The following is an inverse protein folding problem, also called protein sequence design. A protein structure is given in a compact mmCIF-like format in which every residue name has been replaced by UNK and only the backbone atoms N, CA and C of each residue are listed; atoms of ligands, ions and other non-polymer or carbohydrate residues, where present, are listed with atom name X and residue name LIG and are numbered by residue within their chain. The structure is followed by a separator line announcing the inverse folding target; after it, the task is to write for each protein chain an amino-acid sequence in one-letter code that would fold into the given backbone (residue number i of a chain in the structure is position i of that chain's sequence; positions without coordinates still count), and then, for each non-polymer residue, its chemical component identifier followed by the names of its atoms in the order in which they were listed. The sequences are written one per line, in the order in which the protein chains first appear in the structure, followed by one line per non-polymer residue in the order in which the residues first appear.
data_IF_540692151129
#
_entry.id   IF_540692151129
#
_cell.length_a   1.000
_cell.length_b   1.000
_cell.length_c   1.000
_cell.angle_alpha   90.00
_cell.angle_beta   90.00
_cell.angle_gamma   90.00
#
_symmetry.space_group_name_H-M   'P 1'
#
loop_
_entity.id
_entity.type
_entity.pdbx_description
1 polymer ?
#
# COMPACT_ATOMS: atom_id res chain seq x y z
N UNK A 1 12.61 -21.22 4.89
CA UNK A 1 14.12 -20.20 3.83
C UNK A 1 14.27 -19.64 4.59
N UNK A 2 15.77 -19.21 4.80
CA UNK A 2 16.35 -17.77 5.58
C UNK A 2 15.78 -16.67 4.54
N UNK A 3 15.84 -15.72 4.80
CA UNK A 3 15.94 -14.31 4.03
C UNK A 3 15.17 -14.66 3.07
N UNK A 4 13.60 -15.06 2.98
CA UNK A 4 12.76 -14.93 2.32
C UNK A 4 11.83 -13.59 1.95
N UNK A 5 11.70 -13.45 3.18
CA UNK A 5 11.29 -11.90 3.15
C UNK A 5 11.79 -10.80 2.03
N UNK A 6 13.36 -10.67 2.18
CA UNK A 6 14.31 -10.39 1.37
C UNK A 6 14.03 -10.49 0.00
N UNK A 7 13.82 -11.69 -0.38
CA UNK A 7 14.09 -12.55 -1.90
C UNK A 7 12.30 -11.71 -2.61
N UNK A 8 11.47 -11.80 -1.70
CA UNK A 8 10.08 -10.96 -2.12
C UNK A 8 10.24 -9.98 -2.58
N UNK A 9 10.94 -9.10 -1.51
CA UNK A 9 11.64 -7.69 -2.24
C UNK A 9 11.98 -7.32 -3.19
N UNK A 10 13.09 -8.59 -3.75
CA UNK A 10 13.93 -8.50 -4.92
C UNK A 10 13.14 -8.69 -6.10
N UNK A 11 12.00 -9.71 -5.94
CA UNK A 11 11.22 -9.99 -6.79
C UNK A 11 10.17 -9.20 -6.82
N UNK A 12 9.31 -8.72 -6.10
CA UNK A 12 8.70 -7.36 -6.26
C UNK A 12 9.15 -6.23 -6.82
N UNK A 13 10.32 -5.65 -6.60
CA UNK A 13 10.98 -4.47 -7.22
C UNK A 13 11.49 -5.06 -8.80
N UNK A 14 12.15 -6.00 -8.83
CA UNK A 14 13.03 -6.25 -10.38
C UNK A 14 12.43 -5.45 -11.23
N UNK A 15 11.25 -6.01 -11.86
CA UNK A 15 10.48 -5.95 -13.10
C UNK A 15 10.25 -4.15 -12.99
N UNK A 16 9.25 -3.67 -11.98
CA UNK A 16 9.03 -2.14 -12.58
C UNK A 16 10.71 -1.36 -12.08
N UNK A 17 11.50 -2.00 -11.35
CA UNK A 17 13.00 -1.44 -11.38
C UNK A 17 13.73 -1.26 -13.10
N UNK A 18 13.47 -2.15 -13.52
CA UNK A 18 14.16 -2.32 -15.19
C UNK A 18 13.12 -1.89 -15.74
N UNK A 19 11.65 -1.63 -16.19
CA UNK A 19 10.74 -1.43 -16.96
C UNK A 19 10.87 0.27 -16.42
N UNK A 20 11.77 0.93 -15.62
CA UNK A 20 11.47 2.36 -15.09
C UNK A 20 11.70 3.12 -16.31
N UNK A 21 13.26 2.46 -16.82
CA UNK A 21 13.82 2.75 -17.82
C UNK A 21 13.46 2.86 -19.48
N UNK A 22 12.03 1.91 -19.23
CA UNK A 22 11.35 1.98 -20.75
C UNK A 22 11.11 3.83 -21.21
N UNK A 23 11.47 3.84 -22.61
CA UNK A 23 11.32 5.54 -23.08
C UNK A 23 9.41 5.97 -23.12
N UNK A 24 8.73 4.79 -23.15
CA UNK A 24 7.51 5.31 -23.29
C UNK A 24 6.73 5.68 -21.91
N UNK A 25 6.89 5.32 -20.97
CA UNK A 25 6.32 5.06 -19.42
C UNK A 25 7.25 6.50 -18.89
N UNK A 26 8.83 6.49 -18.84
CA UNK A 26 9.62 7.69 -18.61
C UNK A 26 9.76 7.54 -17.38
N UNK A 27 9.38 6.24 -16.34
CA UNK A 27 9.06 6.30 -14.87
C UNK A 27 10.18 7.25 -14.36
N UNK A 28 12.17 6.47 -14.44
CA UNK A 28 12.45 7.39 -13.99
C UNK A 28 12.69 8.83 -13.65
N UNK A 29 12.17 9.44 -15.22
CA UNK A 29 12.17 11.42 -14.71
C UNK A 29 11.32 11.48 -13.89
N UNK A 30 10.11 10.94 -12.95
CA UNK A 30 9.63 11.10 -12.22
C UNK A 30 9.92 10.95 -10.50
N UNK A 31 10.87 9.92 -10.31
CA UNK A 31 11.41 9.68 -9.13
C UNK A 31 11.54 10.54 -8.26
N UNK A 32 11.80 11.64 -8.46
CA UNK A 32 12.01 13.09 -7.20
C UNK A 32 10.52 13.10 -6.94
N UNK A 33 9.85 12.97 -7.74
CA UNK A 33 8.23 13.44 -7.09
C UNK A 33 7.66 11.86 -6.34
N UNK A 34 7.89 10.75 -7.12
CA UNK A 34 8.01 9.74 -6.43
C UNK A 34 8.49 9.52 -5.21
N UNK A 35 9.75 9.79 -5.16
CA UNK A 35 10.37 9.17 -3.60
C UNK A 35 9.94 10.24 -2.35
N UNK A 36 9.72 11.37 -3.31
CA UNK A 36 8.99 12.40 -1.81
C UNK A 36 7.65 11.72 -1.80
N UNK A 37 6.99 11.66 -2.07
CA UNK A 37 5.35 10.50 -2.22
C UNK A 37 5.95 9.35 -1.15
N UNK A 38 6.83 8.93 -1.32
CA UNK A 38 7.09 7.64 -0.58
C UNK A 38 7.69 7.49 0.61
N UNK A 39 8.73 8.50 0.80
CA UNK A 39 9.22 9.50 1.86
C UNK A 39 8.27 9.93 3.32
N UNK A 40 7.01 10.37 2.16
CA UNK A 40 5.93 11.48 3.48
C UNK A 40 5.10 10.07 4.17
N UNK A 41 4.58 9.54 3.06
CA UNK A 41 3.65 8.18 3.16
C UNK A 41 4.06 6.97 4.22
N UNK A 42 5.55 6.70 3.86
CA UNK A 42 6.36 5.50 4.17
C UNK A 42 6.82 6.16 5.81
N UNK A 43 6.95 7.30 5.91
CA UNK A 43 7.62 7.45 7.27
C UNK A 43 6.24 7.39 8.05
N UNK A 44 4.84 7.85 8.03
CA UNK A 44 3.65 7.81 8.47
C UNK A 44 3.60 6.13 9.09
N UNK A 45 3.74 5.05 7.62
CA UNK A 45 3.48 3.47 7.97
C UNK A 45 4.62 3.44 8.75
N UNK A 46 5.85 3.55 8.86
CA UNK A 46 6.63 3.27 9.72
C UNK A 46 6.54 3.40 10.85
N UNK A 47 6.15 4.31 11.63
CA UNK A 47 5.81 4.75 12.44
C UNK A 47 4.49 4.19 13.27
N UNK A 48 3.42 3.91 12.24
CA UNK A 48 2.25 2.88 12.59
C UNK A 48 2.58 1.47 13.16
N UNK A 49 3.72 0.88 12.17
CA UNK A 49 4.32 -0.02 12.30
C UNK A 49 4.97 -0.69 13.28
N UNK A 50 6.12 0.33 13.93
CA UNK A 50 6.46 0.21 14.68
C UNK A 50 5.70 0.41 16.30
N UNK A 51 4.77 1.11 16.53
CA UNK A 51 3.82 0.86 17.58
C UNK A 51 3.06 -0.60 17.46
N UNK A 52 2.57 -0.79 16.56
CA UNK A 52 1.56 -2.10 16.34
C UNK A 52 1.93 -3.08 16.84
N UNK A 53 3.31 -3.28 16.22
CA UNK A 53 3.90 -4.74 16.97
C UNK A 53 4.85 -4.58 17.94
N UNK A 54 5.20 -3.73 18.43
CA UNK A 54 5.17 -3.38 19.65
C UNK A 54 3.86 -3.60 20.74
N UNK A 55 2.64 -3.06 20.02
CA UNK A 55 1.59 -3.63 20.81
C UNK A 55 1.36 -4.75 20.16
N UNK A 56 1.72 -5.49 19.97
CA UNK A 56 1.69 -7.28 19.33
C UNK A 56 0.13 -7.20 18.59
N UNK A 57 -0.21 -6.42 18.02
CA UNK A 57 -1.40 -6.23 16.56
C UNK A 57 -0.66 -7.39 15.54
N UNK A 58 0.51 -6.78 15.44
CA UNK A 58 1.31 -7.80 14.67
C UNK A 58 2.74 -7.64 14.89
N UNK A 59 3.53 -9.39 14.11
CA UNK A 59 4.75 -9.15 14.16
C UNK A 59 5.33 -9.95 13.08
N UNK A 60 6.95 -10.28 13.33
CA UNK A 60 7.80 -10.76 12.47
C UNK A 60 8.09 -11.72 12.53
N UNK A 61 8.46 -13.36 11.93
CA UNK A 61 8.92 -14.35 12.35
C UNK A 61 10.27 -14.20 11.71
N UNK A 62 11.49 -14.29 12.61
CA UNK A 62 12.44 -14.10 12.56
C UNK A 62 13.27 -15.58 11.67
N UNK A 63 13.00 -16.39 11.78
CA UNK A 63 13.10 -17.55 10.67
C UNK A 63 13.64 -17.46 9.21
N UNK A 64 12.77 -16.03 8.56
CA UNK A 64 12.79 -16.10 7.72
C UNK A 64 13.04 -14.20 7.07
N UNK A 65 13.69 -13.98 7.89
CA UNK A 65 15.18 -12.57 7.96
C UNK A 65 15.93 -12.54 8.54
N UNK A 66 16.64 -11.16 7.88
CA UNK A 66 17.77 -10.75 7.86
C UNK A 66 18.76 -11.08 9.29
N UNK A 67 17.69 -10.62 10.24
CA UNK A 67 18.50 -10.41 10.98
C UNK A 67 18.65 -9.45 12.10
N UNK A 68 18.31 -8.28 11.03
CA UNK A 68 19.01 -6.61 10.84
C UNK A 68 17.61 -5.98 11.39
N UNK A 69 17.52 -5.38 12.54
CA UNK A 69 16.50 -4.35 13.03
C UNK A 69 17.14 -2.90 13.35
N UNK A 70 16.05 -2.16 12.80
CA UNK A 70 15.95 -1.01 13.28
C UNK A 70 14.38 -0.73 14.38
N UNK A 71 14.55 -0.14 15.24
CA UNK A 71 13.71 -0.37 16.63
C UNK A 71 12.96 -1.67 16.92
N UNK A 72 12.46 -1.81 17.01
CA UNK A 72 11.13 -2.90 16.48
C UNK A 72 10.63 -3.98 15.28
N UNK A 73 11.00 -3.10 14.22
CA UNK A 73 10.50 -3.59 12.78
C UNK A 73 12.48 -4.25 12.05
N UNK A 74 11.91 -5.55 11.61
CA UNK A 74 13.18 -6.07 10.22
C UNK A 74 13.56 -4.56 9.19
N UNK A 75 14.90 -4.84 9.01
CA UNK A 75 14.91 -4.06 7.76
C UNK A 75 14.04 -4.07 6.46
N UNK A 76 13.77 -5.67 6.07
CA UNK A 76 12.94 -5.99 5.11
C UNK A 76 11.71 -4.90 5.27
N UNK A 77 10.69 -4.90 6.51
CA UNK A 77 9.76 -4.35 6.29
C UNK A 77 10.57 -2.80 6.02
N UNK A 78 11.14 -2.05 6.72
CA UNK A 78 11.48 -0.38 6.09
C UNK A 78 11.76 -0.36 4.53
N UNK A 79 12.22 -1.25 3.83
CA UNK A 79 12.38 -1.70 2.81
C UNK A 79 10.85 -1.95 1.64
N UNK A 80 9.63 -2.30 2.93
CA UNK A 80 8.82 -2.79 1.88
C UNK A 80 7.78 -1.25 2.04
N UNK A 81 8.45 -0.62 2.99
CA UNK A 81 7.44 1.29 2.61
C UNK A 81 8.18 1.52 1.49
N UNK A 82 9.09 1.12 0.52
CA UNK A 82 10.31 1.45 -0.75
C UNK A 82 9.61 1.29 -2.03
N UNK A 83 9.86 -0.12 -1.36
CA UNK A 83 9.92 -1.13 -2.79
C UNK A 83 8.34 -1.49 -3.41
N UNK A 84 7.41 -1.39 -2.37
CA UNK A 84 5.76 -1.79 -3.02
C UNK A 84 5.69 -0.80 -3.53
N UNK A 85 5.80 0.62 -2.65
CA UNK A 85 5.04 1.89 -3.26
C UNK A 85 5.60 1.85 -4.64
N UNK A 86 6.85 2.02 -4.85
CA UNK A 86 7.52 2.13 -6.51
C UNK A 86 7.03 1.32 -7.56
N UNK A 87 6.87 -0.27 -6.81
CA UNK A 87 6.18 -1.46 -7.59
C UNK A 87 4.67 -1.16 -7.94
N UNK A 88 3.59 -0.80 -7.00
CA UNK A 88 2.54 0.03 -7.31
C UNK A 88 2.14 1.17 -7.82
N UNK A 89 3.20 2.21 -7.52
CA UNK A 89 2.64 3.07 -8.18
C UNK A 89 3.26 3.04 -9.76
N UNK A 90 4.55 2.65 -10.05
CA UNK A 90 4.77 1.84 -11.72
C UNK A 90 3.36 1.55 -12.34
N UNK A 91 2.77 0.62 -11.58
CA UNK A 91 1.26 0.18 -12.02
C UNK A 91 0.35 0.72 -12.26
N UNK A 92 0.52 2.41 -11.52
CA UNK A 92 -0.78 3.38 -11.39
C UNK A 92 -0.10 4.27 -13.32
N UNK A 93 1.34 4.57 -13.33
CA UNK A 93 1.85 4.45 -14.41
C UNK A 93 1.32 4.12 -15.96
N UNK A 94 1.38 2.73 -15.69
CA UNK A 94 1.26 1.87 -17.04
C UNK A 94 0.06 2.15 -17.23
N UNK A 95 -1.47 2.19 -16.09
CA UNK A 95 -2.68 2.71 -16.16
C UNK A 95 -2.61 4.16 -17.17
N UNK A 96 -2.00 4.95 -16.52
CA UNK A 96 -2.00 6.59 -17.27
C UNK A 96 -1.60 6.45 -18.89
N UNK A 97 -0.33 5.53 -18.60
CA UNK A 97 -0.07 5.48 -20.31
C UNK A 97 -0.93 4.33 -21.15
N UNK A 98 -1.29 3.47 -21.05
CA UNK A 98 -1.91 2.17 -21.38
C UNK A 98 -3.98 2.65 -21.74
N UNK A 99 -4.07 2.83 -20.55
CA UNK A 99 -5.60 3.47 -20.61
C UNK A 99 -6.05 4.69 -20.15
N UNK A 100 -5.36 5.85 -21.48
CA UNK A 100 -5.83 6.62 -21.14
C UNK A 100 -7.00 8.24 -21.25
N UNK A 101 -8.43 6.34 -21.70
CA UNK A 101 -9.32 6.85 -21.78
C UNK A 101 -10.24 7.08 -20.02
N UNK A 102 -9.51 6.68 -19.27
CA UNK A 102 -10.03 6.17 -18.27
C UNK A 102 -10.14 7.87 -17.09
N UNK A 103 -11.13 8.60 -16.97
CA UNK A 103 -11.67 9.59 -16.23
C UNK A 103 -12.42 9.43 -14.93
N UNK A 104 -12.20 10.17 -14.07
CA UNK A 104 -12.93 10.16 -12.61
C UNK A 104 -14.46 10.79 -13.57
N UNK A 105 -15.22 9.78 -12.77
CA UNK A 105 -16.76 9.46 -12.93
C UNK A 105 -17.66 10.18 -11.70
N UNK A 106 -18.57 10.49 -12.15
CA UNK A 106 -19.60 11.13 -10.93
C UNK A 106 -19.85 9.57 -9.58
N UNK A 107 -19.98 8.46 -10.55
CA UNK A 107 -19.80 6.86 -10.42
C UNK A 107 -18.53 6.83 -9.29
N UNK A 108 -17.71 7.10 -9.44
CA UNK A 108 -16.31 6.73 -9.01
C UNK A 108 -16.17 7.63 -8.09
N UNK A 109 -16.56 8.63 -8.02
CA UNK A 109 -16.75 9.68 -6.58
C UNK A 109 -18.05 9.04 -5.65
N UNK A 110 -18.60 8.69 -6.29
CA UNK A 110 -19.58 8.16 -5.49
C UNK A 110 -19.33 6.98 -4.68
N UNK A 111 -18.90 6.22 -5.11
CA UNK A 111 -17.99 4.90 -4.65
C UNK A 111 -17.07 4.75 -3.75
N UNK A 112 -16.25 5.66 -4.29
CA UNK A 112 -15.07 6.37 -3.12
C UNK A 112 -15.28 6.46 -2.01
N UNK A 113 -16.62 7.69 -1.91
CA UNK A 113 -16.99 8.30 -0.92
C UNK A 113 -17.93 7.19 0.25
N UNK A 114 -18.76 6.16 -0.56
CA UNK A 114 -19.67 5.73 0.25
C UNK A 114 -18.28 4.29 0.43
N UNK A 115 -17.76 3.98 -0.07
CA UNK A 115 -16.39 2.94 0.79
C UNK A 115 -16.29 3.44 1.57
N UNK A 116 -15.39 4.77 1.85
CA UNK A 116 -14.79 5.55 2.96
C UNK A 116 -15.77 5.73 4.06
N UNK A 117 -16.68 5.99 3.89
CA UNK A 117 -18.04 6.05 4.71
C UNK A 117 -18.03 4.85 5.27
N UNK A 118 -18.37 3.87 5.02
CA UNK A 118 -18.65 2.11 5.71
C UNK A 118 -17.82 1.94 6.08
N UNK A 119 -16.18 2.38 6.05
CA UNK A 119 -15.39 1.79 6.56
C UNK A 119 -15.31 2.53 8.05
N UNK A 120 -15.34 4.23 7.94
CA UNK A 120 -15.64 4.57 9.28
C UNK A 120 -17.07 4.11 10.27
N UNK A 121 -18.12 3.52 9.96
CA UNK A 121 -18.90 2.92 10.19
C UNK A 121 -18.22 2.01 11.10
N UNK A 122 -17.50 0.81 10.19
CA UNK A 122 -17.12 -0.36 10.14
C UNK A 122 -16.01 0.07 11.88
N UNK A 123 -14.98 0.89 11.34
CA UNK A 123 -13.90 1.50 12.33
C UNK A 123 -14.84 1.86 13.71
N UNK A 124 -16.23 2.89 13.85
CA UNK A 124 -16.36 2.89 14.88
C UNK A 124 -17.02 1.92 15.70
N UNK A 125 -17.51 0.69 14.66
CA UNK A 125 -18.27 -0.37 15.51
C UNK A 125 -17.20 -1.49 16.54
N UNK A 126 -15.99 -1.15 15.80
CA UNK A 126 -15.07 -2.14 15.90
C UNK A 126 -13.54 -1.50 16.67
N UNK A 127 -13.98 -0.70 17.49
CA UNK A 127 -13.60 -0.09 18.30
C UNK A 127 -12.13 -0.41 19.66
N UNK A 128 -12.33 -1.85 19.20
CA UNK A 128 -11.74 -2.62 20.54
C UNK A 128 -10.86 -3.25 19.73
N UNK A 129 -10.82 -3.90 18.62
CA UNK A 129 -9.72 -4.55 17.55
C UNK A 129 -8.86 -3.39 17.05
N UNK A 130 -7.85 -3.12 17.95
CA UNK A 130 -6.32 -2.09 16.86
C UNK A 130 -6.33 -1.92 15.34
N UNK A 131 -6.18 -3.05 14.76
CA UNK A 131 -5.64 -3.40 13.80
C UNK A 131 -7.03 -2.75 12.99
N UNK A 132 -8.64 -3.16 12.80
CA UNK A 132 -9.64 -3.01 12.21
C UNK A 132 -9.80 -1.48 12.43
N UNK A 133 -10.03 -0.44 13.52
CA UNK A 133 -10.37 0.56 13.77
C UNK A 133 -9.33 1.63 13.11
N UNK A 134 -8.37 1.42 13.46
CA UNK A 134 -6.87 2.24 12.80
C UNK A 134 -7.44 2.15 11.32
N UNK A 135 -6.97 0.93 11.04
CA UNK A 135 -6.82 0.70 9.64
C UNK A 135 -8.05 1.08 9.06
N UNK A 136 -9.52 0.72 9.09
CA UNK A 136 -10.51 1.54 8.57
C UNK A 136 -10.43 3.09 8.90
N UNK A 137 -10.20 3.60 9.83
CA UNK A 137 -10.34 4.96 10.60
C UNK A 137 -9.63 5.64 9.21
N UNK A 138 -8.20 5.44 9.20
CA UNK A 138 -7.50 6.31 7.99
C UNK A 138 -7.54 5.73 6.77
N UNK A 139 -7.41 4.57 6.30
CA UNK A 139 -8.79 4.54 4.89
C UNK A 139 -9.92 5.26 4.23
N UNK A 140 -11.00 5.04 5.11
CA UNK A 140 -12.14 6.00 5.43
C UNK A 140 -12.35 8.00 5.63
N UNK A 141 -11.26 7.87 6.47
CA UNK A 141 -10.89 9.30 6.25
C UNK A 141 -10.52 9.74 4.65
N UNK A 142 -9.33 9.06 4.19
CA UNK A 142 -8.60 9.82 3.31
C UNK A 142 -9.51 9.49 1.98
N UNK A 143 -10.50 8.34 2.10
CA UNK A 143 -11.18 8.44 1.20
C UNK A 143 -12.49 9.10 0.84
N UNK A 144 -12.89 9.28 1.99
CA UNK A 144 -14.21 10.37 2.21
C UNK A 144 -13.23 11.60 1.88
N UNK A 145 -12.35 11.95 2.00
CA UNK A 145 -11.40 13.67 1.97
C UNK A 145 -11.14 13.20 0.27
N UNK A 146 -10.84 12.23 -0.14
CA UNK A 146 -10.33 12.18 -1.76
C UNK A 146 -11.62 12.26 -3.22
N UNK A 147 -12.69 11.88 -2.11
CA UNK A 147 -14.28 11.87 -2.96
C UNK A 147 -14.75 13.22 -2.81
N UNK A 148 -14.65 14.60 -1.87
CA UNK A 148 -14.72 15.24 -2.30
C UNK A 148 -14.21 16.39 -2.87
N UNK A 149 -12.58 16.22 -2.75
CA UNK A 149 -11.87 16.64 -3.33
C UNK A 149 -11.88 16.09 -4.77
N UNK A 150 -12.69 14.97 -5.56
CA UNK A 150 -12.56 14.40 -6.57
C UNK A 150 -11.38 14.87 -7.74
N UNK A 151 -10.08 14.50 -7.40
CA UNK A 151 -9.34 14.41 -8.22
C UNK A 151 -9.16 14.24 -9.67
N UNK A 152 -8.87 14.68 -10.73
CA UNK A 152 -9.16 13.75 -12.12
C UNK A 152 -8.02 12.72 -12.41
N UNK A 153 -7.08 12.52 -11.65
CA UNK A 153 -6.48 10.79 -11.64
C UNK A 153 -7.20 9.62 -10.65
N UNK A 154 -8.64 10.35 -10.10
CA UNK A 154 -9.31 8.83 -9.03
C UNK A 154 -10.07 7.80 -9.71
N UNK A 155 -10.31 8.13 -11.00
CA UNK A 155 -10.51 6.89 -12.07
C UNK A 155 -9.27 6.04 -11.99
N UNK A 156 -8.47 6.64 -12.91
CA UNK A 156 -7.08 5.72 -12.58
C UNK A 156 -6.50 5.40 -11.89
N UNK A 157 -6.56 5.81 -10.30
CA UNK A 157 -5.89 5.06 -9.24
C UNK A 157 -6.73 4.06 -8.56
N UNK A 158 -7.88 3.90 -8.82
CA UNK A 158 -8.70 2.66 -8.94
C UNK A 158 -8.87 1.65 -10.02
N UNK A 159 -8.56 1.99 -11.24
CA UNK A 159 -7.77 1.05 -11.81
C UNK A 159 -6.40 0.40 -11.87
N UNK A 160 -5.52 1.29 -11.21
CA UNK A 160 -4.88 1.07 -10.83
C UNK A 160 -4.88 -0.17 -9.15
N UNK A 161 -5.37 0.26 -8.69
CA UNK A 161 -5.69 -0.27 -7.37
C UNK A 161 -5.90 -1.70 -7.63
N UNK A 162 -7.21 -1.95 -8.36
CA UNK A 162 -7.37 -3.00 -9.00
C UNK A 162 -6.30 -4.00 -9.79
N UNK A 163 -5.57 -3.65 -10.60
CA UNK A 163 -4.69 -4.43 -11.16
C UNK A 163 -3.64 -4.43 -9.69
N UNK A 164 -3.01 -3.75 -8.95
CA UNK A 164 -2.20 -4.13 -8.16
C UNK A 164 -3.21 -4.70 -7.23
N UNK A 165 -4.11 -5.31 -6.86
CA UNK A 165 -4.75 -6.26 -5.98
C UNK A 165 -3.92 -7.87 -6.37
N UNK A 166 -3.73 -7.91 -7.65
CA UNK A 166 -3.10 -9.15 -8.17
C UNK A 166 -1.42 -9.50 -7.68
N UNK A 167 -0.63 -8.89 -8.21
CA UNK A 167 0.51 -8.81 -7.65
C UNK A 167 0.55 -9.15 -5.92
N UNK A 168 -0.59 -8.44 -5.25
CA UNK A 168 -0.50 -8.22 -3.76
C UNK A 168 -1.40 -9.39 -3.45
N UNK A 169 -1.70 -9.93 -3.68
CA UNK A 169 -2.46 -11.22 -3.16
C UNK A 169 -1.47 -12.44 -3.13
N UNK A 170 -0.15 -12.31 -4.08
CA UNK A 170 0.86 -13.06 -4.39
C UNK A 170 1.61 -13.01 -3.43
N UNK A 171 2.10 -12.12 -3.17
CA UNK A 171 3.37 -11.73 -2.70
C UNK A 171 2.77 -11.23 -1.17
N UNK A 172 1.97 -10.56 -0.07
CA UNK A 172 1.30 -10.72 0.65
C UNK A 172 0.57 -12.27 0.94
N UNK A 173 0.24 -12.70 0.00
CA UNK A 173 -0.30 -14.30 0.70
C UNK A 173 1.13 -15.14 1.17
N UNK A 174 1.53 -15.03 0.38
CA UNK A 174 3.32 -15.61 1.12
C UNK A 174 3.66 -15.66 2.13
N UNK A 175 3.48 -13.85 2.37
CA UNK A 175 4.09 -13.60 3.48
C UNK A 175 3.36 -13.74 4.79
N UNK A 176 1.89 -14.01 4.75
CA UNK A 176 0.84 -14.15 5.77
C UNK A 176 1.05 -15.72 5.85
N UNK A 177 1.42 -16.27 4.98
CA UNK A 177 1.56 -17.94 5.30
C UNK A 177 1.15 -18.79 3.99
N UNK A 178 0.66 -18.12 2.96
CA UNK A 178 0.19 -19.30 1.76
C UNK A 178 1.80 -20.35 1.83
N UNK A 179 1.67 -21.52 1.77
CA UNK A 179 2.75 -22.89 1.61
C UNK A 179 3.75 -22.48 2.52
N UNK A 180 4.07 -21.98 3.70
CA UNK A 180 4.50 -21.75 4.86
C UNK A 180 4.01 -22.60 6.09
N UNK A 181 5.06 -23.21 6.74
CA UNK A 181 4.46 -23.67 7.94
C UNK A 181 4.59 -22.87 9.31
N UNK A 182 5.14 -21.60 9.17
CA UNK A 182 4.78 -20.61 10.06
C UNK A 182 4.61 -18.73 8.92
N UNK A 183 3.56 -18.16 8.90
CA UNK A 183 3.71 -16.56 8.36
C UNK A 183 5.42 -16.08 8.60
N UNK A 184 5.34 -15.62 7.40
CA UNK A 184 6.76 -14.29 7.86
C UNK A 184 6.01 -13.16 8.70
N UNK A 185 4.70 -12.83 8.40
CA UNK A 185 4.19 -11.60 9.10
C UNK A 185 2.83 -12.13 10.00
N UNK A 186 2.76 -12.77 10.81
CA UNK A 186 1.67 -12.63 11.57
C UNK A 186 0.62 -11.98 12.71
N UNK A 187 -0.55 -12.11 12.41
CA UNK A 187 -1.56 -11.06 13.10
C UNK A 187 -2.11 -11.53 13.85
N UNK A 188 -2.70 -11.12 15.01
CA UNK A 188 -3.18 -11.22 16.00
C UNK A 188 -4.45 -10.72 15.97
N UNK A 189 -5.28 -12.34 15.70
CA UNK A 189 -6.50 -12.38 15.59
C UNK A 189 -7.78 -11.84 16.53
N UNK A 190 -7.43 -11.34 17.53
CA UNK A 190 -8.20 -10.42 18.55
C UNK A 190 -7.95 -8.70 18.50
N UNK A 191 -6.83 -8.66 17.43
CA UNK A 191 -7.04 -7.26 16.98
C UNK A 191 -7.39 -6.45 15.42
N UNK A 192 -7.89 -7.76 15.07
CA UNK A 192 -8.39 -7.76 13.83
C UNK A 192 -9.70 -8.61 13.48
N UNK A 193 -11.09 -8.44 12.25
CA UNK A 193 -12.25 -9.27 12.14
C UNK A 193 -12.12 -10.81 11.71
N UNK A 194 -10.96 -11.06 12.28
CA UNK A 194 -10.60 -12.77 11.90
C UNK A 194 -11.07 -13.13 10.72
N UNK A 195 -11.15 -11.96 9.04
CA UNK A 195 -12.00 -12.26 8.44
C UNK A 195 -10.12 -12.60 7.37
N UNK A 196 -10.16 -13.52 6.55
CA UNK A 196 -8.54 -13.73 5.49
C UNK A 196 -9.37 -13.97 4.31
N UNK A 197 -8.34 -13.18 3.10
CA UNK A 197 -8.41 -13.78 2.04
C UNK A 197 -7.70 -14.68 1.75
N UNK A 198 -7.50 -15.97 1.37
CA UNK A 198 -6.58 -16.84 1.32
C UNK A 198 -5.93 -16.86 3.34
N UNK A 199 -4.24 -16.23 3.17
CA UNK A 199 -4.31 -16.06 4.73
C UNK A 199 -3.88 -14.86 5.05
N UNK A 200 -4.32 -13.97 3.86
CA UNK A 200 -4.15 -12.44 4.45
C UNK A 200 -5.70 -11.72 5.10
N UNK A 201 -5.19 -10.95 6.63
CA UNK A 201 -6.65 -10.31 7.06
C UNK A 201 -6.96 -9.61 5.62
N UNK A 202 -8.13 -9.31 5.67
CA UNK A 202 -9.16 -8.40 4.82
C UNK A 202 -8.48 -7.01 5.19
N UNK A 203 -8.55 -6.17 6.17
CA UNK A 203 -7.90 -5.06 6.50
C UNK A 203 -6.64 -4.82 5.63
N UNK A 204 -5.79 -5.79 5.43
CA UNK A 204 -4.37 -5.36 4.54
C UNK A 204 -4.62 -5.08 3.15
N UNK A 205 -5.74 -5.18 2.44
CA UNK A 205 -6.59 -4.69 1.38
C UNK A 205 -6.71 -3.13 1.20
N UNK A 206 -7.39 -2.98 2.84
CA UNK A 206 -7.45 -1.44 3.32
C UNK A 206 -6.28 -0.69 3.45
N UNK A 207 -5.32 -1.70 3.57
CA UNK A 207 -3.67 -0.88 4.68
C UNK A 207 -3.59 -0.97 2.91
N UNK A 208 -2.93 -1.25 2.37
CA UNK A 208 -2.28 -1.29 0.82
C UNK A 208 -3.21 -0.30 0.21
N UNK A 209 -4.48 -0.19 0.06
CA UNK A 209 -5.01 0.56 -0.43
C UNK A 209 -4.78 2.24 0.12
N UNK A 210 -4.78 2.59 1.33
CA UNK A 210 -4.47 3.74 1.93
C UNK A 210 -3.05 4.28 1.54
N UNK A 211 -1.65 2.83 1.73
CA UNK A 211 -0.52 3.06 1.21
C UNK A 211 -0.37 3.88 0.04
N UNK A 212 -0.97 2.83 -0.85
CA UNK A 212 -1.49 3.58 -2.33
C UNK A 212 -1.77 4.44 -2.34
N UNK A 213 -2.47 5.35 -2.14
CA UNK A 213 -3.67 6.25 -2.09
C UNK A 213 -3.09 7.64 -1.63
N UNK A 214 -2.27 7.30 -0.51
CA UNK A 214 -1.50 8.29 -0.18
C UNK A 214 -0.21 8.31 -1.02
N UNK A 215 0.62 7.62 -1.72
CA UNK A 215 1.83 7.53 -2.35
C UNK A 215 1.43 8.51 -3.48
N UNK A 216 0.08 7.74 -4.62
CA UNK A 216 -0.59 8.51 -5.74
C UNK A 216 -1.06 10.23 -5.44
N UNK A 217 -1.66 10.02 -4.35
CA UNK A 217 -1.74 11.89 -3.62
C UNK A 217 -0.43 12.51 -4.14
N UNK A 218 0.57 12.00 -3.17
CA UNK A 218 1.36 12.78 -3.13
C UNK A 218 2.17 13.01 -4.29
N UNK A 219 2.47 11.99 -4.63
CA UNK A 219 3.26 11.65 -6.32
C UNK A 219 2.57 12.50 -7.11
N UNK A 220 1.16 12.47 -7.68
CA UNK A 220 0.61 13.37 -8.31
C UNK A 220 0.86 15.39 -7.90
N UNK A 221 0.56 15.64 -6.83
CA UNK A 221 1.06 16.97 -6.62
C UNK A 221 2.14 17.23 -6.62
N UNK A 222 3.85 16.71 -6.65
CA UNK A 222 4.75 16.92 -6.45
C UNK A 222 5.12 16.77 -7.76
N UNK A 223 4.72 15.79 -8.96
CA UNK A 223 4.85 15.92 -10.18
C UNK A 223 4.31 16.77 -11.02
N UNK A 224 3.34 17.26 -10.35
CA UNK A 224 2.81 18.73 -11.13
C UNK A 224 3.48 19.96 -11.12
N UNK A 225 4.35 20.22 -9.65
CA UNK A 225 5.40 21.21 -9.34
C UNK A 225 6.56 21.27 -10.09
N UNK A 226 7.14 19.75 -10.77
CA UNK A 226 8.14 19.46 -11.61
C UNK A 226 8.05 20.20 -12.72
N UNK A 227 6.46 20.03 -13.46
CA UNK A 227 6.60 20.55 -14.68
C UNK A 227 6.32 21.82 -14.80
N UNK A 228 6.01 22.85 -13.84
CA UNK A 228 6.16 24.27 -13.74
C UNK A 228 7.09 24.96 -13.16
N UNK A 229 8.44 24.33 -13.12
CA UNK A 229 9.92 24.46 -12.66
C UNK A 229 10.14 23.92 -14.19
N UNK A 230 10.35 25.35 -14.98
CA UNK A 230 11.47 24.84 -16.09
C UNK A 230 13.05 24.98 -15.92
#
# INVERSE_FOLDING_TARGET
MKYLYFILHLFTISFPLVRSFEPRIQYAKKWKALFTGIAISGGFFIIWDIIFTRLGVWGFNPRYLMGIYLFNLPIEEILFFITVPFASVFIYECVIYFLPRIQTSGLIKLVTGVLGFNLLIISALHFNQLYTFWNFLFAGIFLVFTAIINPAWLGKFWTAYLIHLIPFIIVNGILTGYQLDEPIVWYNNAENLSIRIITIPIEDTMYALLLLLMNVTFYEKFKVSIKQNP
#
